data_IF_014102986146
#
_entry.id   IF_014102986146
#
_cell.length_a   1.000
_cell.length_b   1.000
_cell.length_c   1.000
_cell.angle_alpha   90.00
_cell.angle_beta   90.00
_cell.angle_gamma   90.00
#
_symmetry.space_group_name_H-M   'P 1'
#
loop_
_entity.id
_entity.type
_entity.pdbx_description
1 polymer ?
#
# COMPACT_ATOMS: atom_id res chain seq x y z
N UNK A 1 3.95 -8.93 -16.60
CA UNK A 1 3.93 -10.34 -15.91
C UNK A 1 3.92 -10.04 -14.68
N UNK A 2 3.63 -10.47 -13.52
CA UNK A 2 4.26 -9.90 -12.21
C UNK A 2 5.01 -11.13 -12.20
N UNK A 3 6.47 -10.67 -11.09
CA UNK A 3 7.26 -11.49 -10.24
C UNK A 3 6.63 -12.69 -9.60
N UNK A 4 7.27 -13.10 -9.60
CA UNK A 4 7.25 -14.11 -8.77
C UNK A 4 8.03 -14.67 -7.60
N UNK A 5 7.85 -14.42 -6.38
CA UNK A 5 8.11 -14.84 -5.14
C UNK A 5 8.08 -15.84 -4.35
N UNK A 6 9.04 -16.74 -4.13
CA UNK A 6 8.34 -17.66 -3.22
C UNK A 6 9.04 -17.89 -1.80
N UNK A 7 8.35 -17.85 -0.69
CA UNK A 7 8.34 -18.12 0.21
C UNK A 7 8.54 -19.24 0.88
N UNK A 8 9.70 -19.66 1.46
CA UNK A 8 9.95 -21.12 2.07
C UNK A 8 9.59 -21.10 3.82
N UNK A 9 9.31 -21.70 4.42
CA UNK A 9 8.81 -22.34 5.86
C UNK A 9 10.31 -21.62 6.72
N UNK A 10 11.55 -20.76 6.54
CA UNK A 10 12.16 -20.45 7.08
C UNK A 10 12.50 -18.94 7.07
N UNK A 11 11.50 -18.37 6.85
CA UNK A 11 11.19 -17.01 6.64
C UNK A 11 12.17 -16.68 5.27
N UNK A 12 12.51 -17.27 4.31
CA UNK A 12 13.50 -17.16 3.38
C UNK A 12 12.49 -16.75 2.11
N UNK A 13 12.39 -15.48 1.12
CA UNK A 13 11.75 -15.47 0.21
C UNK A 13 13.22 -15.38 -1.19
N UNK A 14 12.37 -16.48 -2.17
CA UNK A 14 12.93 -16.43 -3.39
C UNK A 14 12.53 -15.61 -4.86
N UNK A 15 13.74 -15.35 -5.16
CA UNK A 15 13.26 -14.37 -6.40
C UNK A 15 13.25 -15.09 -7.61
N UNK A 16 12.27 -15.22 -8.32
CA UNK A 16 12.57 -16.51 -9.39
C UNK A 16 13.21 -16.14 -10.60
N UNK A 17 13.27 -14.78 -10.77
CA UNK A 17 13.73 -14.10 -12.37
C UNK A 17 14.85 -13.46 -11.92
N UNK A 18 15.55 -13.12 -10.91
CA UNK A 18 17.04 -12.73 -10.15
C UNK A 18 17.46 -14.06 -9.68
N UNK A 19 16.76 -15.54 -9.85
CA UNK A 19 17.54 -16.70 -9.10
C UNK A 19 18.13 -16.57 -7.83
N UNK A 20 17.50 -15.72 -7.01
CA UNK A 20 18.13 -15.58 -5.82
C UNK A 20 17.34 -15.12 -4.62
N UNK A 21 18.05 -15.58 -3.25
CA UNK A 21 17.18 -15.15 -2.35
C UNK A 21 17.13 -14.11 -1.89
N UNK A 22 16.44 -12.96 -1.35
CA UNK A 22 15.75 -11.94 -1.15
C UNK A 22 15.26 -11.90 0.53
N UNK A 23 15.32 -10.64 0.74
CA UNK A 23 14.69 -10.00 2.22
C UNK A 23 13.27 -9.58 1.80
N UNK A 24 13.02 -9.20 3.32
CA UNK A 24 11.30 -8.53 3.07
C UNK A 24 12.02 -6.68 2.69
N UNK A 25 13.24 -6.31 3.01
CA UNK A 25 13.32 -5.09 2.63
C UNK A 25 13.60 -5.32 1.10
N UNK A 26 14.10 -5.80 0.40
CA UNK A 26 14.24 -5.94 -0.76
C UNK A 26 12.68 -5.48 -1.80
N UNK A 27 11.87 -6.62 -1.15
CA UNK A 27 10.09 -6.47 -1.39
C UNK A 27 9.73 -5.16 -1.29
N UNK A 28 10.45 -4.36 0.02
CA UNK A 28 9.57 -2.90 0.21
C UNK A 28 10.33 -2.24 -0.94
N UNK A 29 11.56 -2.43 -1.06
CA UNK A 29 11.99 -1.38 -2.63
C UNK A 29 11.33 -2.10 -3.81
N UNK A 30 10.82 -3.53 -4.17
CA UNK A 30 10.57 -3.42 -5.18
C UNK A 30 8.96 -2.58 -5.50
N UNK A 31 7.94 -2.52 -4.13
CA UNK A 31 6.86 -1.51 -3.92
C UNK A 31 7.21 -0.51 -4.55
N UNK A 32 8.37 0.44 -3.85
CA UNK A 32 8.71 1.73 -3.88
C UNK A 32 9.09 1.97 -5.51
N UNK A 33 10.01 0.98 -6.13
CA UNK A 33 10.32 1.00 -7.62
C UNK A 33 9.47 0.64 -8.15
N UNK A 34 7.92 0.30 -8.09
CA UNK A 34 6.75 0.10 -9.08
C UNK A 34 6.60 -1.49 -9.32
N UNK A 35 7.59 -2.26 -8.97
CA UNK A 35 7.54 -3.38 -9.63
C UNK A 35 6.75 -4.37 -8.84
N UNK A 36 6.10 -4.74 -9.98
CA UNK A 36 4.46 -6.21 -9.55
C UNK A 36 5.18 -7.03 -9.54
N UNK A 37 4.78 -7.56 -8.04
CA UNK A 37 4.98 -9.30 -7.80
C UNK A 37 4.00 -9.81 -6.89
N UNK A 38 4.29 -11.12 -7.49
CA UNK A 38 3.32 -11.99 -7.12
C UNK A 38 4.53 -13.13 -5.42
N UNK A 39 3.58 -13.22 -3.91
CA UNK A 39 4.47 -13.61 -3.39
C UNK A 39 3.68 -15.84 -3.03
N UNK A 40 4.02 -16.61 -3.33
CA UNK A 40 3.42 -17.66 -3.13
C UNK A 40 4.31 -18.46 -2.12
N UNK A 41 3.27 -19.09 -0.86
CA UNK A 41 3.97 -20.19 -0.31
C UNK A 41 4.50 -21.00 -0.74
N UNK A 42 5.71 -21.94 -0.70
CA UNK A 42 6.38 -22.49 -1.54
C UNK A 42 6.06 -24.04 -1.36
N UNK A 43 5.53 -24.14 0.32
CA UNK A 43 5.07 -25.53 0.70
C UNK A 43 3.20 -25.68 0.19
N UNK A 44 2.70 -24.59 0.06
CA UNK A 44 1.24 -24.79 -0.02
C UNK A 44 0.25 -24.02 -1.28
N UNK A 45 1.36 -23.47 -2.48
CA UNK A 45 1.10 -23.07 -3.31
C UNK A 45 -0.01 -21.87 -3.34
N UNK A 46 -0.21 -21.28 -2.11
CA UNK A 46 -1.05 -20.39 -1.21
C UNK A 46 -0.83 -19.06 -1.98
N UNK A 47 -1.35 -18.08 -2.78
CA UNK A 47 -1.09 -16.47 -2.64
C UNK A 47 -1.04 -16.47 -1.51
N UNK A 48 -0.31 -15.63 -0.68
CA UNK A 48 0.48 -15.00 -0.01
C UNK A 48 0.90 -13.28 0.19
N UNK A 49 0.69 -13.08 -1.50
CA UNK A 49 0.76 -11.24 -1.40
C UNK A 49 0.27 -10.55 -0.53
N UNK A 50 -1.15 -10.82 -0.44
CA UNK A 50 -1.83 -9.64 0.53
C UNK A 50 -1.59 -9.56 2.15
N UNK A 51 -0.82 -10.93 2.82
CA UNK A 51 -0.19 -10.94 3.92
C UNK A 51 1.30 -10.72 4.14
N UNK A 52 2.11 -10.60 2.52
CA UNK A 52 3.36 -10.00 2.72
C UNK A 52 3.32 -8.60 3.00
N UNK A 53 1.97 -7.97 2.05
CA UNK A 53 2.27 -6.73 1.66
C UNK A 53 2.18 -6.11 3.30
N UNK A 54 1.34 -6.36 4.01
CA UNK A 54 0.86 -5.97 5.12
C UNK A 54 2.10 -6.45 5.86
N UNK A 55 2.98 -7.64 5.74
CA UNK A 55 4.22 -7.43 6.51
C UNK A 55 5.12 -6.62 6.28
N UNK A 56 5.18 -5.52 5.18
CA UNK A 56 6.22 -4.70 4.79
C UNK A 56 5.61 -3.39 5.10
N UNK A 57 4.33 -3.62 5.33
CA UNK A 57 3.77 -2.06 5.93
C UNK A 57 3.94 -1.80 6.94
N UNK A 58 3.37 -2.72 8.14
CA UNK A 58 3.68 -2.96 9.49
C UNK A 58 5.16 -2.77 9.52
N UNK A 59 6.25 -3.24 9.33
CA UNK A 59 7.44 -3.14 9.39
C UNK A 59 8.30 -1.69 8.86
N UNK A 60 7.34 -0.79 7.86
CA UNK A 60 7.74 0.51 7.70
C UNK A 60 7.58 1.23 8.91
N UNK A 61 6.24 1.38 9.21
CA UNK A 61 5.31 1.94 10.45
C UNK A 61 6.49 1.35 11.37
N UNK A 62 7.09 0.48 11.87
CA UNK A 62 7.27 0.35 13.32
C UNK A 62 8.85 0.79 12.96
N UNK A 63 9.64 1.53 11.95
CA UNK A 63 10.72 2.20 11.76
C UNK A 63 10.33 3.62 12.23
N UNK A 64 11.54 4.43 12.47
CA UNK A 64 11.58 5.55 12.70
C UNK A 64 11.02 6.57 12.03
N UNK A 65 10.36 6.54 11.55
CA UNK A 65 9.03 7.46 10.43
C UNK A 65 8.11 6.95 10.36
N UNK A 66 7.10 7.24 11.36
CA UNK A 66 5.98 6.44 11.18
C UNK A 66 5.35 7.62 10.56
N UNK A 67 4.04 6.83 9.36
CA UNK A 67 3.58 8.17 8.44
C UNK A 67 2.13 7.88 9.24
N UNK A 68 1.30 6.88 10.02
CA UNK A 68 0.66 6.89 10.08
C UNK A 68 0.31 7.24 11.87
N UNK A 69 -0.89 8.44 11.95
CA UNK A 69 -1.11 8.38 13.63
C UNK A 69 -1.69 6.90 14.05
N UNK A 70 -1.94 7.16 15.36
CA UNK A 70 -2.67 6.44 16.06
C UNK A 70 -4.10 6.03 15.71
N UNK A 71 -4.62 7.43 15.70
CA UNK A 71 -6.12 7.70 15.30
C UNK A 71 -6.03 7.59 13.87
N UNK A 72 -5.45 7.50 12.64
CA UNK A 72 -5.43 6.86 11.53
C UNK A 72 -5.58 5.56 11.35
N UNK A 73 -4.91 4.79 12.34
CA UNK A 73 -5.00 3.12 12.35
C UNK A 73 -6.40 2.86 13.26
N UNK A 74 -6.85 3.06 14.12
CA UNK A 74 -7.81 2.71 14.98
C UNK A 74 -9.09 2.60 14.21
N UNK A 75 -9.01 3.88 12.99
CA UNK A 75 -10.37 4.40 12.01
C UNK A 75 -9.90 3.25 10.89
N UNK A 76 -8.85 3.16 10.09
CA UNK A 76 -8.46 2.01 9.24
C UNK A 76 -9.04 0.58 9.60
N UNK A 77 -8.98 0.42 10.94
CA UNK A 77 -9.16 -0.82 11.74
C UNK A 77 -11.46 -0.93 11.69
N UNK A 78 -11.92 0.36 11.90
CA UNK A 78 -12.82 -0.08 12.35
C UNK A 78 -13.54 0.10 10.49
N UNK A 79 -12.89 0.29 9.81
CA UNK A 79 -13.38 0.47 7.74
C UNK A 79 -13.40 -0.86 7.66
N UNK A 80 -12.20 -1.55 7.87
CA UNK A 80 -12.00 -2.92 7.73
C UNK A 80 -13.33 -3.68 8.46
N UNK A 81 -14.34 -3.42 9.29
CA UNK A 81 -15.09 -4.00 9.72
C UNK A 81 -16.12 -3.48 9.94
N UNK A 82 -16.37 -2.65 8.86
CA UNK A 82 -17.97 -1.71 9.00
C UNK A 82 -18.74 -2.66 7.24
N UNK A 83 -19.63 -2.44 7.54
CA UNK A 83 -20.58 -3.21 6.41
C UNK A 83 -20.78 -2.55 5.34
N UNK A 84 -19.79 -1.28 4.79
CA UNK A 84 -19.83 -0.38 3.68
C UNK A 84 -18.48 -0.51 2.84
N UNK A 85 -17.58 -1.66 4.03
CA UNK A 85 -16.25 -1.19 3.63
C UNK A 85 -15.89 -1.60 1.80
N UNK A 86 -16.96 -2.13 1.08
CA UNK A 86 -16.67 -2.90 -0.15
C UNK A 86 -17.01 -1.19 -0.99
N UNK A 87 -17.49 -0.29 -0.86
CA UNK A 87 -18.09 0.87 -1.21
C UNK A 87 -17.07 1.93 -1.14
N UNK A 88 -16.29 1.57 0.32
CA UNK A 88 -14.80 2.46 0.08
C UNK A 88 -13.71 1.84 -0.24
N UNK A 89 -13.56 0.83 -0.59
CA UNK A 89 -12.50 -0.29 -1.33
C UNK A 89 -12.31 0.38 -2.49
N UNK A 90 -13.76 0.21 -3.11
CA UNK A 90 -13.64 0.77 -4.67
C UNK A 90 -13.20 2.48 -4.43
N UNK A 91 -13.73 3.02 -4.12
CA UNK A 91 -13.22 4.38 -4.02
C UNK A 91 -11.99 4.76 -3.75
N UNK A 92 -10.91 4.25 -2.82
CA UNK A 92 -9.95 3.92 -2.81
C UNK A 92 -9.12 3.50 -4.48
N UNK A 93 -9.63 3.07 -4.79
CA UNK A 93 -9.08 1.76 -5.90
C UNK A 93 -8.88 3.25 -6.95
N UNK A 94 -10.65 3.60 -6.97
CA UNK A 94 -10.64 4.91 -8.17
C UNK A 94 -9.57 6.15 -7.62
N UNK A 95 -9.60 6.38 -6.29
CA UNK A 95 -8.76 7.86 -6.07
C UNK A 95 -6.95 7.39 -6.20
N UNK A 96 -6.27 5.93 -6.34
CA UNK A 96 -5.10 5.50 -6.57
C UNK A 96 -5.27 5.24 -8.17
N UNK A 97 -6.05 5.02 -8.81
CA UNK A 97 -5.54 5.14 -10.81
C UNK A 97 -6.18 6.52 -11.25
N UNK A 98 -6.59 7.61 -10.80
CA UNK A 98 -6.89 9.10 -10.57
C UNK A 98 -5.82 9.55 -10.50
N UNK A 99 -5.16 9.36 -8.97
CA UNK A 99 -3.86 9.91 -9.19
C UNK A 99 -2.60 9.18 -9.63
N UNK A 100 -2.54 8.34 -10.05
CA UNK A 100 -1.22 7.46 -11.08
C UNK A 100 -1.54 8.23 -12.54
N UNK A 101 -2.72 8.22 -12.84
CA UNK A 101 -2.96 9.26 -14.01
C UNK A 101 -2.62 10.26 -14.25
N UNK A 102 -2.71 11.06 -13.10
CA UNK A 102 -2.41 12.86 -12.48
C UNK A 102 -0.93 12.37 -12.72
N UNK A 103 -0.37 11.94 -12.37
CA UNK A 103 1.40 11.81 -12.09
C UNK A 103 2.02 11.22 -13.17
N UNK A 104 1.24 10.88 -14.18
CA UNK A 104 1.79 10.15 -15.69
C UNK A 104 1.50 11.53 -16.77
N UNK A 105 0.53 12.57 -16.52
CA UNK A 105 -0.24 13.63 -17.38
C UNK A 105 0.82 14.24 -17.20
N UNK A 106 1.52 14.71 -16.63
CA UNK A 106 2.67 15.84 -16.26
C UNK A 106 4.53 15.68 -15.89
N UNK A 107 4.75 15.49 -17.16
CA UNK A 107 6.16 15.13 -17.94
C UNK A 107 7.18 16.73 -16.43
N UNK A 108 6.44 17.30 -15.96
CA UNK A 108 6.92 18.53 -15.23
C UNK A 108 7.19 18.54 -13.83
N UNK A 109 6.86 17.59 -12.76
CA UNK A 109 7.41 17.46 -11.38
C UNK A 109 8.68 18.05 -11.19
N UNK A 110 8.91 18.87 -11.21
CA UNK A 110 9.87 19.93 -10.25
C UNK A 110 9.69 20.95 -9.52
N UNK A 111 7.92 20.66 -9.20
CA UNK A 111 7.76 21.37 -8.09
C UNK A 111 6.46 20.57 -6.92
N UNK A 112 7.80 19.58 -6.34
CA UNK A 112 6.89 18.91 -5.37
C UNK A 112 6.58 19.47 -4.49
N UNK A 113 6.52 20.69 -4.28
CA UNK A 113 6.01 21.47 -3.23
C UNK A 113 4.08 21.66 -3.68
N UNK A 114 4.07 22.04 -4.92
CA UNK A 114 2.77 22.16 -5.76
C UNK A 114 1.83 20.62 -5.68
N UNK A 115 2.63 19.21 -5.81
CA UNK A 115 2.47 18.12 -6.11
C UNK A 115 2.02 17.35 -4.35
N UNK A 116 2.79 18.35 -3.12
CA UNK A 116 2.28 18.09 -2.23
C UNK A 116 0.97 18.19 -1.22
N UNK A 117 0.98 20.36 -1.82
CA UNK A 117 -0.09 21.17 -1.75
C UNK A 117 -1.35 20.47 -2.07
N UNK A 118 -1.37 19.89 -3.60
CA UNK A 118 -3.13 19.16 -3.98
C UNK A 118 -2.31 18.21 -3.36
N UNK A 119 -1.83 17.19 -2.90
CA UNK A 119 -2.15 15.92 -2.10
C UNK A 119 -2.47 16.92 -0.95
N UNK A 120 -2.07 17.11 -0.22
CA UNK A 120 -2.56 17.97 1.07
C UNK A 120 -4.07 18.35 1.06
N UNK A 121 -4.24 19.06 -0.15
CA UNK A 121 -5.69 19.58 -0.17
C UNK A 121 -6.79 18.35 -0.48
N UNK A 122 -6.25 17.53 -1.43
CA UNK A 122 -7.00 16.54 -1.72
C UNK A 122 -7.18 15.38 -0.29
N UNK A 123 -6.33 15.06 0.25
CA UNK A 123 -6.06 14.54 1.59
C UNK A 123 -6.99 14.86 2.54
N UNK A 124 -7.19 15.98 2.49
CA UNK A 124 -7.69 17.36 3.35
C UNK A 124 -9.42 16.97 3.07
N UNK A 125 -9.95 17.58 1.68
CA UNK A 125 -10.66 16.91 1.61
C UNK A 125 -11.49 15.36 1.42
N UNK A 126 -10.79 14.29 1.23
CA UNK A 126 -10.71 13.24 1.76
C UNK A 126 -11.27 12.96 3.18
N UNK A 127 -10.31 13.79 3.83
CA UNK A 127 -10.41 13.21 5.49
C UNK A 127 -11.81 13.89 5.75
N UNK A 128 -12.30 15.01 5.28
CA UNK A 128 -13.33 15.92 5.90
C UNK A 128 -14.65 14.60 5.09
N UNK A 129 -14.68 14.30 3.63
CA UNK A 129 -15.94 13.69 3.64
C UNK A 129 -15.71 12.43 4.09
N UNK A 130 -14.73 11.95 4.80
CA UNK A 130 -14.66 10.16 5.64
C UNK A 130 -14.64 10.59 7.17
N UNK A 131 -14.94 11.64 7.77
CA UNK A 131 -15.19 11.90 8.86
C UNK A 131 -16.80 12.72 8.75
N UNK A 132 -17.37 12.88 7.56
CA UNK A 132 -18.66 13.00 7.11
C UNK A 132 -19.53 11.52 7.14
N UNK A 133 -18.85 10.51 6.82
CA UNK A 133 -19.10 9.11 6.75
C UNK A 133 -19.38 8.64 8.07
N UNK A 134 -18.22 8.83 8.65
CA UNK A 134 -18.16 8.25 10.15
C UNK A 134 -18.29 9.24 11.23
N UNK A 135 -19.45 10.02 11.15
CA UNK A 135 -19.52 11.05 12.53
C UNK A 135 -20.45 10.55 13.32
N UNK A 136 -19.85 9.87 14.18
CA UNK A 136 -20.25 10.09 15.90
C UNK A 136 -20.83 11.23 16.19
N UNK A 137 -22.30 11.13 16.41
CA UNK A 137 -22.81 12.74 17.33
C UNK A 137 -21.85 12.98 18.86
#
# INVERSE_FOLDING_TARGET
MARLIKKYKNRRLYDTEKSQYITVEDLQRYVVEGLSFKVEDSTTGKDITNATLLQIFVEMESGATQFLSPEILRQLIIFANHPMHQSFKSMLEQMFANMEKLLQSNPYLNDYKKATMLWDQQMQQFFKHWQGFFGVK
#
